data_IF_751449693426
#
_entry.id   IF_751449693426
#
_cell.length_a   1.000
_cell.length_b   1.000
_cell.length_c   1.000
_cell.angle_alpha   90.00
_cell.angle_beta   90.00
_cell.angle_gamma   90.00
#
_symmetry.space_group_name_H-M   'P 1'
#
loop_
_entity.id
_entity.type
_entity.pdbx_description
1 polymer ?
#
# COMPACT_ATOMS: atom_id res chain seq x y z
N UNK A 1 -1.88 15.51 -12.26
CA UNK A 1 -1.18 16.03 -11.09
C UNK A 1 -0.94 14.63 -10.11
N UNK A 2 -0.01 14.40 -9.72
CA UNK A 2 0.18 13.67 -8.19
C UNK A 2 0.12 14.65 -7.20
N UNK A 3 -1.31 14.11 -6.19
CA UNK A 3 -1.55 14.94 -5.28
C UNK A 3 -0.25 15.51 -4.26
N UNK A 4 -0.07 16.20 -3.65
CA UNK A 4 0.49 16.69 -2.74
C UNK A 4 0.23 16.02 -1.40
N UNK A 5 1.40 15.80 -1.17
CA UNK A 5 1.25 14.73 0.51
C UNK A 5 0.21 15.34 1.31
N UNK A 6 0.20 16.45 1.35
CA UNK A 6 -1.27 16.84 2.70
C UNK A 6 -2.51 16.54 1.90
N UNK A 7 -2.83 16.68 0.59
CA UNK A 7 -3.81 16.49 -0.24
C UNK A 7 -4.61 14.93 -0.04
N UNK A 8 -2.94 14.01 -0.38
CA UNK A 8 -2.96 12.49 -0.32
C UNK A 8 -3.85 11.85 0.99
N UNK A 9 -3.21 13.10 2.45
CA UNK A 9 -3.30 12.19 4.01
C UNK A 9 -4.64 12.62 3.94
N UNK A 10 -5.44 14.04 3.27
CA UNK A 10 -6.50 14.23 3.86
C UNK A 10 -7.67 13.14 2.66
N UNK A 11 -7.13 12.88 1.85
CA UNK A 11 -7.95 11.77 0.83
C UNK A 11 -8.32 10.68 1.50
N UNK A 12 -7.37 9.92 2.25
CA UNK A 12 -7.17 8.73 2.66
C UNK A 12 -7.53 8.73 3.80
N UNK A 13 -7.37 9.77 4.49
CA UNK A 13 -8.90 10.28 6.07
C UNK A 13 -10.44 10.72 5.59
N UNK A 14 -10.58 10.77 4.35
CA UNK A 14 -11.70 10.63 3.90
C UNK A 14 -12.65 9.64 3.90
N UNK A 15 -11.72 8.63 3.76
CA UNK A 15 -11.82 7.23 3.50
C UNK A 15 -12.70 6.42 4.64
N UNK A 16 -12.54 7.16 5.73
CA UNK A 16 -12.70 6.44 7.28
C UNK A 16 -11.90 5.82 8.07
N UNK A 17 -10.52 6.21 7.43
CA UNK A 17 -9.01 5.96 8.43
C UNK A 17 -8.60 6.58 9.49
N UNK A 18 -8.34 6.07 10.48
CA UNK A 18 -8.28 7.15 12.26
C UNK A 18 -6.71 7.25 12.40
N UNK A 19 -5.86 6.53 11.78
CA UNK A 19 -4.40 6.42 11.36
C UNK A 19 -3.95 6.72 10.28
N UNK A 20 -3.49 8.05 9.68
CA UNK A 20 -3.08 7.80 8.15
C UNK A 20 -1.68 8.81 8.14
N UNK A 21 -1.20 8.38 7.41
CA UNK A 21 0.58 8.55 7.36
C UNK A 21 1.37 8.25 6.08
N UNK A 22 2.30 9.12 5.72
CA UNK A 22 3.12 8.66 5.20
C UNK A 22 4.20 8.11 5.18
N UNK A 23 4.67 7.02 4.13
CA UNK A 23 5.73 6.21 4.22
C UNK A 23 6.50 5.87 3.04
N UNK A 24 7.73 6.00 3.04
CA UNK A 24 8.74 5.93 1.47
C UNK A 24 9.32 4.38 2.05
N UNK A 25 9.23 3.48 1.21
CA UNK A 25 10.18 2.33 1.48
C UNK A 25 11.54 2.73 0.37
N UNK A 26 12.36 1.73 0.43
CA UNK A 26 13.71 1.93 0.02
C UNK A 26 13.50 0.99 -1.45
N UNK A 27 14.32 0.84 -2.11
CA UNK A 27 13.80 0.19 -3.86
C UNK A 27 14.32 -0.81 -3.13
N UNK A 28 13.55 -2.48 -3.93
CA UNK A 28 13.84 -3.65 -3.47
C UNK A 28 13.43 -4.38 -2.59
N UNK A 29 13.12 -3.14 -1.83
CA UNK A 29 12.31 -3.90 -0.04
C UNK A 29 11.45 -4.99 -0.65
N UNK A 30 11.79 -6.35 0.17
CA UNK A 30 10.56 -7.27 0.26
C UNK A 30 10.30 -7.42 1.59
N UNK A 31 8.95 -7.50 1.74
CA UNK A 31 7.79 -7.95 3.12
C UNK A 31 7.51 -9.01 3.40
N UNK A 32 8.23 -9.99 3.92
CA UNK A 32 7.53 -11.69 4.01
C UNK A 32 6.12 -12.10 3.87
N UNK A 33 5.47 -12.49 3.72
CA UNK A 33 4.00 -13.03 4.18
C UNK A 33 3.22 -12.51 5.60
N UNK A 34 2.30 -11.44 5.55
CA UNK A 34 2.54 -10.85 7.22
C UNK A 34 0.55 -10.25 7.37
N UNK A 35 0.16 -10.11 8.26
CA UNK A 35 -1.26 -9.24 8.23
C UNK A 35 -1.08 -8.69 9.23
N UNK A 36 -2.40 -7.61 9.31
CA UNK A 36 -2.68 -6.45 10.32
C UNK A 36 -4.27 -7.29 11.11
N UNK A 37 -4.35 -6.92 12.18
CA UNK A 37 -5.95 -6.65 12.73
C UNK A 37 -6.48 -6.17 12.38
N UNK A 38 -6.48 -4.68 11.81
CA UNK A 38 -7.25 -3.63 11.12
C UNK A 38 -6.80 -3.79 9.45
N UNK A 39 -8.21 -3.04 9.27
CA UNK A 39 -7.96 -2.90 7.58
C UNK A 39 -7.34 -1.38 7.47
N UNK A 40 -6.41 -2.24 6.32
CA UNK A 40 -5.41 -0.92 5.74
C UNK A 40 -5.79 -1.05 4.38
N UNK A 41 -5.09 0.29 4.03
CA UNK A 41 -5.01 1.16 2.48
C UNK A 41 -3.77 1.97 2.57
N UNK A 42 -3.44 2.31 0.72
CA UNK A 42 -2.17 2.29 0.41
C UNK A 42 -2.56 3.11 -0.88
N UNK A 43 -2.31 4.31 -0.70
CA UNK A 43 -2.54 5.18 -2.19
C UNK A 43 -0.98 5.47 -2.57
N UNK A 44 -0.66 4.87 -3.61
CA UNK A 44 0.61 5.06 -3.96
C UNK A 44 1.16 6.59 -4.51
N UNK A 45 2.07 7.08 -4.17
CA UNK A 45 2.17 8.69 -4.83
C UNK A 45 3.55 8.69 -5.63
N UNK A 46 4.21 7.89 -5.31
CA UNK A 46 5.43 7.66 -6.27
C UNK A 46 6.23 5.98 -6.66
N UNK A 47 6.48 5.94 -7.48
CA UNK A 47 7.65 4.41 -7.22
C UNK A 47 6.50 3.26 -7.77
N UNK A 48 6.87 2.12 -7.27
CA UNK A 48 5.81 1.15 -7.56
C UNK A 48 6.08 -0.05 -6.48
N UNK A 49 4.55 -0.46 -6.17
CA UNK A 49 4.36 -1.53 -5.41
C UNK A 49 4.03 -2.83 -5.96
N UNK A 50 4.63 -3.84 -5.99
CA UNK A 50 3.77 -5.61 -6.40
C UNK A 50 3.24 -6.11 -5.32
N UNK A 51 1.92 -6.79 -4.75
CA UNK A 51 1.51 -7.29 -4.02
C UNK A 51 1.02 -8.75 -4.53
N UNK A 52 1.08 -10.03 -3.42
CA UNK A 52 0.13 -11.46 -3.74
C UNK A 52 -0.64 -11.38 -2.21
N UNK A 53 -1.58 -12.09 -2.58
CA UNK A 53 -2.46 -12.67 -1.33
C UNK A 53 -1.90 -14.74 -1.24
N UNK A 54 -0.93 -14.80 -0.93
CA UNK A 54 -0.44 -16.03 -0.41
C UNK A 54 -1.15 -17.26 -0.28
N UNK A 55 -2.22 -17.01 0.40
CA UNK A 55 -3.14 -17.54 0.72
C UNK A 55 -4.59 -17.71 -0.14
N UNK A 56 -4.44 -17.67 -0.96
CA UNK A 56 -5.49 -17.56 -1.83
C UNK A 56 -4.87 -18.68 -3.14
N UNK A 57 -5.78 -19.45 -3.42
CA UNK A 57 -5.84 -20.82 -4.41
C UNK A 57 -5.82 -20.14 -5.75
N UNK A 58 -5.92 -19.24 -5.94
CA UNK A 58 -5.29 -18.03 -7.48
C UNK A 58 -4.28 -17.26 -7.52
N UNK A 59 -3.94 -17.60 -6.78
CA UNK A 59 -2.78 -16.28 -5.73
C UNK A 59 -2.30 -15.54 -7.15
N UNK A 60 -2.22 -14.16 -7.21
CA UNK A 60 -1.28 -13.13 -8.64
C UNK A 60 -1.29 -12.11 -7.90
N UNK A 61 0.39 -12.14 -8.30
CA UNK A 61 0.93 -10.91 -8.39
C UNK A 61 -0.02 -9.51 -8.95
N UNK A 62 0.25 -8.48 -8.44
CA UNK A 62 -0.53 -7.48 -8.89
C UNK A 62 0.91 -6.49 -8.55
N UNK A 63 1.08 -5.89 -9.57
CA UNK A 63 1.89 -4.29 -9.14
C UNK A 63 0.99 -2.99 -9.95
N UNK A 64 0.95 -2.19 -9.10
CA UNK A 64 0.10 -0.69 -9.32
C UNK A 64 2.14 0.29 -8.91
N UNK A 65 1.37 1.64 -9.72
CA UNK A 65 1.69 2.84 -9.46
C UNK A 65 1.33 4.08 -8.91
N UNK A 66 1.99 5.56 -8.97
CA UNK A 66 1.19 6.27 -8.84
C UNK A 66 -0.03 6.42 -8.74
N UNK A 67 -1.34 7.25 -7.95
CA UNK A 67 -2.41 7.12 -8.08
C UNK A 67 -3.53 6.09 -7.65
N UNK A 68 -2.59 4.84 -7.62
CA UNK A 68 -3.52 3.94 -7.49
C UNK A 68 -3.99 3.40 -6.33
N UNK A 69 -5.02 3.02 -5.66
CA UNK A 69 -5.18 2.33 -4.28
C UNK A 69 -5.35 1.03 -4.07
N UNK A 70 -4.56 0.67 -2.99
CA UNK A 70 -4.62 -0.41 -2.44
C UNK A 70 -5.06 -1.05 -1.08
N UNK A 71 -6.55 -1.89 -0.79
CA UNK A 71 -6.71 -2.11 0.21
C UNK A 71 -6.67 -3.46 0.73
N UNK A 72 -6.03 -3.57 1.90
CA UNK A 72 -6.31 -4.95 2.26
C UNK A 72 -6.96 -5.19 3.90
N UNK A 73 -7.95 -6.28 3.49
CA UNK A 73 -8.51 -6.07 5.04
C UNK A 73 -8.07 -6.67 5.92
N UNK A 74 -8.54 -6.56 7.04
CA UNK A 74 -8.42 -7.71 8.50
C UNK A 74 -8.14 -8.79 8.30
N UNK A 75 -6.81 -9.42 9.06
CA UNK A 75 -6.06 -10.36 8.97
C UNK A 75 -5.53 -11.24 7.87
N UNK A 76 -5.93 -10.57 6.45
CA UNK A 76 -5.61 -10.86 5.20
C UNK A 76 -3.99 -10.85 5.02
N UNK A 77 -3.44 -11.97 4.75
CA UNK A 77 -2.33 -12.59 4.77
C UNK A 77 -1.59 -11.44 2.98
N UNK A 78 -0.86 -10.90 3.32
CA UNK A 78 0.12 -10.35 2.22
C UNK A 78 1.28 -10.71 2.02
N UNK A 79 1.47 -10.45 0.66
CA UNK A 79 3.36 -10.25 0.57
C UNK A 79 3.37 -9.10 -0.56
N UNK A 80 4.63 -8.47 -0.45
CA UNK A 80 5.36 -6.96 -1.00
C UNK A 80 6.11 -7.19 -1.80
N UNK A 81 6.55 -6.53 -2.18
CA UNK A 81 8.18 -6.20 -3.57
C UNK A 81 7.79 -5.24 -3.60
N UNK A 82 8.74 -4.29 -3.46
CA UNK A 82 8.81 -2.40 -3.56
C UNK A 82 9.88 -3.01 -5.01
N UNK A 83 9.57 -1.94 -6.17
CA UNK A 83 9.99 -1.27 -7.47
C UNK A 83 11.67 -0.97 -7.12
N UNK A 84 12.24 -1.08 -8.06
CA UNK A 84 13.94 -0.13 -8.09
C UNK A 84 13.67 1.26 -7.63
N UNK A 85 12.46 1.60 -7.59
CA UNK A 85 13.10 3.18 -7.45
C UNK A 85 12.40 3.34 -6.40
N UNK A 86 11.87 2.33 -5.31
CA UNK A 86 11.06 2.67 -4.19
C UNK A 86 9.72 3.12 -3.83
N UNK A 87 8.96 3.12 -2.58
CA UNK A 87 8.13 3.92 -3.08
C UNK A 87 7.45 4.17 -1.90
N UNK A 88 6.52 5.61 -2.00
CA UNK A 88 6.40 6.01 -1.61
C UNK A 88 4.33 6.21 -1.42
N UNK A 89 3.86 6.06 -0.48
CA UNK A 89 2.32 5.81 -0.13
C UNK A 89 2.06 6.37 0.75
N UNK A 90 0.30 6.89 0.92
CA UNK A 90 -0.12 7.32 2.02
C UNK A 90 -0.62 6.07 2.87
N UNK A 91 -0.50 5.82 4.19
CA UNK A 91 -1.40 4.12 4.70
C UNK A 91 -1.98 4.94 5.47
N UNK A 92 -3.56 4.36 5.69
CA UNK A 92 -4.38 4.14 6.33
C UNK A 92 -4.95 3.34 7.36
N UNK A 93 -4.77 3.34 8.62
CA UNK A 93 -5.12 1.84 9.49
C UNK A 93 -5.71 2.68 10.17
#
# INVERSE_FOLDING_TARGET
MVKSRKEAESQVRSWGFGHVFTWTDSPNAHYSPHKHSGKTTHLVLNGSITYTYPDDPDAKKETIGPGARWDVDANKVHEVWVGDEGCTYVIGE
#
